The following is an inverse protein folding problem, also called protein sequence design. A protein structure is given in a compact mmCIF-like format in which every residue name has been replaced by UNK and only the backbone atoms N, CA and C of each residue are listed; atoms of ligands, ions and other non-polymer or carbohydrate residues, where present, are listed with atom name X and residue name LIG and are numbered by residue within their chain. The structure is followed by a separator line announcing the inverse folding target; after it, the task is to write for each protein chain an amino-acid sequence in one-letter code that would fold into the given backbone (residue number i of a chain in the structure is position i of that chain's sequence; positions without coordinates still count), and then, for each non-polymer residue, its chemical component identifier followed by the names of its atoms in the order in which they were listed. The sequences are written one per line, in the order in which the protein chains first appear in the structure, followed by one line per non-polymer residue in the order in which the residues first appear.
data_IF_463123555650
#
_entry.id   IF_463123555650
#
_cell.length_a   1.000
_cell.length_b   1.000
_cell.length_c   1.000
_cell.angle_alpha   90.00
_cell.angle_beta   90.00
_cell.angle_gamma   90.00
#
_symmetry.space_group_name_H-M   'P 1'
#
loop_
_entity.id
_entity.type
_entity.pdbx_description
1 polymer ?
#
# COMPACT_ATOMS: atom_id res chain seq x y z
N UNK A 1 -3.04 1.47 13.61
CA UNK A 1 -4.04 1.70 12.25
C UNK A 1 -5.58 0.97 13.15
N UNK A 2 -6.39 1.37 13.20
CA UNK A 2 -7.94 0.59 13.74
C UNK A 2 -8.18 -0.58 12.65
N UNK A 3 -8.54 -1.58 12.83
CA UNK A 3 -9.14 -2.89 11.81
C UNK A 3 -10.64 -2.96 12.54
N UNK A 4 -11.20 -3.41 11.37
CA UNK A 4 -12.29 -4.37 11.40
C UNK A 4 -12.66 -5.47 11.14
N UNK A 5 -13.14 -6.43 11.59
CA UNK A 5 -13.24 -8.02 10.82
C UNK A 5 -14.94 -7.94 11.14
N UNK A 6 -15.87 -8.65 10.06
CA UNK A 6 -16.82 -9.27 10.28
C UNK A 6 -17.29 -10.13 9.16
N UNK A 7 -17.54 -11.34 10.09
CA UNK A 7 -17.72 -12.19 10.06
C UNK A 7 -19.01 -13.41 10.43
N UNK A 8 -19.32 -14.21 9.49
CA UNK A 8 -20.27 -15.38 10.05
C UNK A 8 -19.80 -16.81 10.66
N UNK A 9 -19.97 -16.57 11.80
CA UNK A 9 -19.16 -17.37 12.98
C UNK A 9 -19.61 -17.21 14.50
N UNK A 10 -20.22 -18.47 14.83
CA UNK A 10 -20.61 -18.29 16.31
C UNK A 10 -19.49 -18.29 17.75
N UNK A 11 -18.12 -18.35 16.84
CA UNK A 11 -16.86 -17.90 17.62
C UNK A 11 -16.39 -16.79 17.51
N UNK A 12 -16.19 -16.00 18.90
CA UNK A 12 -15.45 -14.84 18.68
C UNK A 12 -14.05 -14.99 18.48
N UNK A 13 -13.50 -14.75 17.36
CA UNK A 13 -12.29 -14.74 16.79
C UNK A 13 -10.99 -13.63 17.33
N UNK A 14 -11.71 -13.16 18.16
CA UNK A 14 -10.86 -11.45 18.41
C UNK A 14 -9.10 -12.05 18.98
N UNK A 15 -9.56 -12.98 19.98
CA UNK A 15 -7.86 -13.11 20.36
C UNK A 15 -7.24 -13.74 19.62
N UNK A 16 -7.82 -14.57 18.68
CA UNK A 16 -6.70 -14.95 17.49
C UNK A 16 -6.32 -14.09 16.54
N UNK A 17 -6.69 -13.19 16.48
CA UNK A 17 -6.89 -11.82 15.30
C UNK A 17 -5.75 -11.49 15.53
N UNK A 18 -6.51 -10.61 17.25
CA UNK A 18 -5.19 -10.19 17.71
C UNK A 18 -4.04 -10.69 17.79
N UNK A 19 -3.60 -11.76 18.30
CA UNK A 19 -2.48 -12.57 17.87
C UNK A 19 -1.70 -12.37 16.71
N UNK A 20 -2.39 -12.90 15.90
CA UNK A 20 -1.96 -13.34 14.27
C UNK A 20 -1.43 -11.47 14.01
N UNK A 21 -2.02 -10.68 14.33
CA UNK A 21 -1.85 -9.41 13.93
C UNK A 21 -0.53 -8.84 14.60
N UNK A 22 -0.47 -9.15 15.95
CA UNK A 22 0.70 -9.01 16.57
C UNK A 22 2.39 -9.66 16.73
N UNK A 23 1.78 -11.23 15.39
CA UNK A 23 2.76 -11.39 14.84
C UNK A 23 3.55 -11.04 13.89
N UNK A 24 2.36 -10.40 13.12
CA UNK A 24 2.34 -9.88 11.74
C UNK A 24 3.39 -8.44 12.37
N UNK A 25 3.29 -7.66 12.78
CA UNK A 25 3.33 -6.13 13.71
C UNK A 25 5.23 -6.54 13.46
N UNK A 26 5.40 -8.04 14.82
CA UNK A 26 6.98 -8.26 14.87
C UNK A 26 7.68 -8.84 13.75
N UNK A 27 7.19 -9.23 12.34
CA UNK A 27 7.85 -8.96 11.50
C UNK A 27 7.90 -7.37 10.74
N UNK A 28 7.18 -6.53 10.50
CA UNK A 28 7.41 -6.12 9.20
C UNK A 28 6.82 -4.31 10.39
N UNK A 29 6.42 -3.95 11.17
CA UNK A 29 6.45 -3.12 11.65
C UNK A 29 8.05 -2.54 11.79
N UNK A 30 8.01 -0.97 11.38
CA UNK A 30 9.23 -0.46 11.52
C UNK A 30 9.15 0.32 13.16
N UNK A 31 8.28 0.46 13.41
CA UNK A 31 8.36 0.82 14.81
C UNK A 31 8.46 -0.38 16.16
N UNK A 32 8.46 -1.50 15.77
CA UNK A 32 9.24 -2.76 16.61
C UNK A 32 10.17 -2.46 16.39
N UNK A 33 11.22 -2.22 17.58
CA UNK A 33 12.95 -2.49 17.59
C UNK A 33 12.83 -4.49 16.86
N UNK A 34 12.44 -4.41 17.64
CA UNK A 34 12.73 -6.32 17.51
C UNK A 34 12.00 -6.87 16.38
N UNK A 35 11.73 -6.07 15.76
CA UNK A 35 10.75 -6.41 13.90
C UNK A 35 11.50 -7.25 13.31
N UNK A 36 11.57 -8.11 12.34
CA UNK A 36 12.20 -8.75 11.08
C UNK A 36 13.08 -7.84 10.72
N UNK A 37 12.22 -6.43 10.04
CA UNK A 37 12.57 -5.22 9.12
C UNK A 37 13.17 -4.71 9.77
N UNK A 38 13.20 -4.40 10.91
CA UNK A 38 14.35 -3.83 11.75
C UNK A 38 15.47 -4.06 12.26
N UNK A 39 15.58 -5.08 12.45
CA UNK A 39 16.64 -5.92 12.31
C UNK A 39 17.39 -5.95 10.92
N UNK A 40 16.73 -6.32 10.14
CA UNK A 40 17.45 -6.39 8.58
C UNK A 40 17.86 -4.81 8.40
N UNK A 41 17.22 -3.81 8.35
CA UNK A 41 17.83 -2.28 8.22
C UNK A 41 18.99 -2.22 9.13
N UNK A 42 19.24 -2.78 10.18
CA UNK A 42 20.24 -2.70 11.34
C UNK A 42 21.40 -3.76 10.54
N UNK A 43 21.07 -4.11 9.41
CA UNK A 43 22.47 -5.07 8.97
C UNK A 43 22.96 -6.58 9.94
N UNK A 44 21.64 -6.67 10.74
CA UNK A 44 21.72 -7.90 11.47
C UNK A 44 21.87 -9.28 10.26
N UNK A 45 22.73 -10.37 10.92
CA UNK A 45 22.41 -11.32 10.33
C UNK A 45 21.73 -12.39 10.64
N UNK A 46 20.39 -12.25 9.69
CA UNK A 46 19.02 -13.00 10.47
C UNK A 46 18.78 -13.73 8.97
N UNK A 47 18.04 -14.85 9.15
CA UNK A 47 17.41 -15.10 8.12
C UNK A 47 16.02 -14.14 8.12
N UNK A 48 15.30 -14.07 7.40
CA UNK A 48 13.64 -13.47 7.33
C UNK A 48 12.57 -14.45 7.82
N UNK A 49 11.41 -14.06 8.63
CA UNK A 49 10.28 -15.29 8.49
C UNK A 49 9.80 -14.51 7.14
N UNK A 50 8.37 -15.70 7.35
CA UNK A 50 7.80 -15.98 6.36
C UNK A 50 6.79 -14.74 5.87
N UNK A 51 6.27 -13.97 7.10
CA UNK A 51 5.48 -12.21 6.29
C UNK A 51 6.48 -11.64 5.64
N UNK A 52 8.17 -11.17 6.50
CA UNK A 52 9.41 -10.55 5.24
C UNK A 52 8.98 -10.86 3.83
N UNK A 53 9.32 -12.00 3.65
CA UNK A 53 9.90 -13.31 3.10
C UNK A 53 8.99 -12.80 1.60
N UNK A 54 7.32 -13.09 2.28
CA UNK A 54 6.52 -13.04 1.02
C UNK A 54 5.98 -11.25 0.86
N UNK A 55 6.35 -10.67 1.53
CA UNK A 55 6.33 -9.31 1.52
C UNK A 55 7.37 -8.98 0.71
N UNK A 56 8.96 -8.61 0.76
CA UNK A 56 9.64 -9.02 -0.11
C UNK A 56 10.05 -9.39 -1.53
N UNK A 57 9.19 -10.74 -1.88
CA UNK A 57 9.23 -11.26 -3.25
C UNK A 57 8.26 -10.34 -4.43
N UNK A 58 6.99 -10.54 -3.30
CA UNK A 58 5.96 -10.03 -4.23
C UNK A 58 6.51 -8.03 -4.54
N UNK A 59 6.86 -7.31 -3.72
CA UNK A 59 7.63 -6.21 -3.36
C UNK A 59 8.50 -5.91 -5.12
N UNK A 60 9.51 -7.14 -5.23
CA UNK A 60 10.59 -7.05 -6.01
C UNK A 60 9.76 -7.28 -7.64
N UNK A 61 8.78 -8.60 -7.52
CA UNK A 61 7.78 -8.50 -8.78
C UNK A 61 7.11 -7.11 -9.57
N UNK A 62 6.31 -6.25 -8.39
CA UNK A 62 5.83 -4.96 -8.72
C UNK A 62 6.75 -4.02 -8.83
N UNK A 63 7.87 -3.68 -8.20
CA UNK A 63 8.79 -3.17 -9.15
C UNK A 63 9.46 -2.84 -9.76
N UNK A 64 9.33 -4.37 -10.66
CA UNK A 64 9.77 -4.67 -11.97
C UNK A 64 8.43 -4.34 -12.95
N UNK A 65 7.46 -4.75 -12.46
CA UNK A 65 6.70 -4.57 -13.52
C UNK A 65 6.18 -2.84 -13.66
N UNK A 66 6.32 -2.22 -12.39
CA UNK A 66 6.20 -0.53 -12.46
C UNK A 66 7.15 0.18 -12.43
N UNK A 67 8.32 -0.50 -13.32
CA UNK A 67 9.44 0.24 -13.40
C UNK A 67 10.05 1.10 -12.32
N UNK A 68 10.02 0.22 -11.01
CA UNK A 68 10.71 1.46 -9.73
C UNK A 68 9.48 2.10 -9.20
N UNK A 69 8.76 2.07 -9.78
CA UNK A 69 7.46 3.23 -9.17
C UNK A 69 7.04 2.74 -8.03
N UNK A 70 6.96 1.82 -7.79
CA UNK A 70 6.54 0.88 -6.55
C UNK A 70 8.09 0.79 -6.06
N UNK A 71 8.99 0.97 -4.99
CA UNK A 71 9.79 0.60 -4.20
C UNK A 71 10.33 0.78 -2.78
N UNK A 72 10.62 -0.58 -2.10
CA UNK A 72 10.55 -0.89 -0.80
C UNK A 72 11.70 -0.32 0.00
N UNK A 73 13.01 0.01 -1.22
CA UNK A 73 14.18 0.99 -0.56
C UNK A 73 14.05 2.44 -0.64
N UNK A 74 12.80 3.04 -0.83
CA UNK A 74 12.37 4.57 -0.46
C UNK A 74 12.70 4.96 0.48
N UNK A 75 12.78 4.02 2.11
CA UNK A 75 12.58 4.61 3.58
C UNK A 75 13.58 5.94 3.81
N UNK A 76 14.91 6.04 3.24
CA UNK A 76 15.99 7.20 3.33
C UNK A 76 15.26 8.13 2.96
N UNK A 77 14.65 8.46 1.27
CA UNK A 77 14.28 9.16 0.88
C UNK A 77 12.59 9.82 1.54
N UNK A 78 11.79 8.73 1.97
CA UNK A 78 10.52 9.07 2.96
C UNK A 78 10.98 9.82 4.29
N UNK A 79 11.94 9.07 4.83
CA UNK A 79 12.30 10.10 5.84
C UNK A 79 13.27 11.32 5.80
N UNK A 80 14.14 11.52 4.78
CA UNK A 80 14.03 12.76 4.42
C UNK A 80 13.14 13.75 4.46
N UNK A 81 12.35 13.67 3.97
CA UNK A 81 11.00 14.66 3.39
C UNK A 81 10.07 14.43 4.41
N UNK A 82 10.33 14.21 5.66
CA UNK A 82 9.50 13.50 7.05
C UNK A 82 8.53 12.72 6.85
N UNK A 83 7.94 12.20 5.64
CA UNK A 83 7.17 11.12 5.68
C UNK A 83 7.16 9.43 6.62
N UNK A 84 8.14 9.41 6.76
CA UNK A 84 8.53 8.43 6.83
C UNK A 84 8.55 8.00 8.83
N UNK A 85 9.22 7.23 9.15
CA UNK A 85 9.71 6.63 10.24
C UNK A 85 11.03 7.95 11.42
N UNK A 86 11.44 8.16 10.37
CA UNK A 86 12.10 9.28 11.41
C UNK A 86 11.71 10.71 10.83
N UNK A 87 12.05 11.86 11.83
CA UNK A 87 11.68 13.10 11.69
C UNK A 87 13.06 13.38 10.34
N UNK A 88 11.91 14.50 9.32
CA UNK A 88 13.02 14.85 8.09
C UNK A 88 13.10 16.46 7.93
N UNK A 89 14.36 16.97 7.52
CA UNK A 89 14.18 18.29 7.91
C UNK A 89 14.58 18.83 6.04
N UNK A 90 13.46 18.35 5.15
CA UNK A 90 13.58 19.24 3.72
C UNK A 90 14.87 18.84 3.76
N UNK A 91 15.41 18.16 2.40
CA UNK A 91 16.36 17.64 1.82
C UNK A 91 17.06 18.93 0.54
N UNK A 92 17.76 19.11 0.40
CA UNK A 92 18.33 20.01 -0.57
C UNK A 92 18.61 19.35 -1.87
N UNK A 93 18.82 19.24 -3.39
CA UNK A 93 19.37 18.39 -4.22
C UNK A 93 20.81 17.67 -4.02
N UNK A 94 21.58 18.25 -3.37
CA UNK A 94 22.68 17.39 -3.24
C UNK A 94 22.34 15.99 -2.29
N UNK A 95 21.75 16.22 -1.01
CA UNK A 95 21.36 15.23 -0.07
C UNK A 95 20.33 14.14 -0.93
N UNK A 96 19.04 14.73 -1.60
CA UNK A 96 18.21 13.93 -2.57
C UNK A 96 19.41 12.95 -3.60
N UNK A 97 20.31 13.66 -4.56
CA UNK A 97 21.20 12.55 -4.99
C UNK A 97 22.21 12.18 -4.16
N UNK A 98 22.62 12.06 -2.87
CA UNK A 98 23.09 10.99 -2.11
C UNK A 98 22.16 9.98 -1.65
N UNK A 99 20.78 10.15 -1.59
CA UNK A 99 19.88 9.14 -0.97
C UNK A 99 19.43 8.56 -2.28
N UNK A 100 19.57 8.61 -3.18
CA UNK A 100 19.20 8.20 -4.51
C UNK A 100 20.07 7.00 -4.91
N UNK A 101 21.61 7.02 -4.25
CA UNK A 101 22.55 6.15 -4.73
C UNK A 101 22.16 4.83 -3.49
N UNK A 102 21.35 5.35 -3.11
CA UNK A 102 21.02 3.97 -1.83
C UNK A 102 19.36 3.26 -1.83
N UNK A 103 18.95 3.97 -3.13
CA UNK A 103 17.56 3.78 -3.56
C UNK A 103 17.45 3.15 -4.93
N UNK A 104 16.94 1.91 -4.92
CA UNK A 104 16.72 0.95 -6.09
C UNK A 104 16.67 -0.55 -5.74
N UNK A 105 15.18 -0.91 -6.44
CA UNK A 105 14.91 -2.35 -5.63
C UNK A 105 16.16 -3.30 -6.24
N UNK A 106 16.82 -3.20 -7.15
CA UNK A 106 18.02 -3.78 -7.91
C UNK A 106 19.53 -3.86 -7.16
N UNK A 107 19.04 -2.94 -6.08
CA UNK A 107 20.07 -2.99 -5.48
C UNK A 107 20.17 -3.78 -4.03
N UNK A 108 19.06 -4.76 -3.92
CA UNK A 108 18.36 -5.83 -2.56
C UNK A 108 18.09 -7.33 -3.10
N UNK A 109 18.87 -8.30 -2.63
CA UNK A 109 18.09 -9.08 -3.35
C UNK A 109 17.86 -10.14 -1.96
N UNK A 110 17.00 -11.56 -2.40
CA UNK A 110 17.41 -12.76 -0.89
C UNK A 110 18.28 -14.02 -1.63
N UNK A 111 19.64 -13.80 -1.13
CA UNK A 111 20.42 -15.00 -1.32
C UNK A 111 19.85 -16.61 -1.30
N UNK A 112 20.73 -17.32 -1.95
CA UNK A 112 19.93 -18.88 -1.78
C UNK A 112 19.67 -19.22 -0.65
N UNK A 113 20.56 -18.58 0.30
CA UNK A 113 20.10 -19.39 2.48
C UNK A 113 18.76 -18.30 2.68
N UNK A 114 18.43 -17.58 2.25
CA UNK A 114 16.99 -16.82 2.16
C UNK A 114 17.27 -15.32 2.79
N UNK A 115 18.49 -15.02 2.85
CA UNK A 115 18.99 -13.83 3.53
C UNK A 115 18.81 -12.71 2.80
N UNK A 116 18.75 -11.49 3.50
CA UNK A 116 18.58 -9.99 2.59
C UNK A 116 19.98 -9.52 2.11
N UNK A 117 20.48 -9.43 1.05
CA UNK A 117 21.72 -9.00 0.82
C UNK A 117 21.62 -7.65 0.09
N UNK A 118 21.88 -6.67 0.34
CA UNK A 118 22.51 -5.22 0.01
C UNK A 118 23.44 -4.96 -0.49
N UNK A 119 23.69 -4.35 -1.99
CA UNK A 119 24.74 -3.83 -2.67
C UNK A 119 25.56 -2.72 -1.51
N UNK A 120 24.86 -2.07 -0.40
CA UNK A 120 25.71 -0.79 0.65
C UNK A 120 24.43 -0.81 1.80
N UNK A 121 25.40 -1.29 2.78
CA UNK A 121 24.43 -1.01 3.97
C UNK A 121 23.91 -0.26 4.82
N UNK A 122 23.99 0.59 3.98
CA UNK A 122 22.90 2.26 4.19
C UNK A 122 21.39 1.91 3.99
N UNK A 123 21.27 0.89 2.68
CA UNK A 123 20.20 0.72 2.20
C UNK A 123 19.24 0.38 3.31
N UNK A 124 17.98 1.03 3.24
CA UNK A 124 16.78 0.77 4.21
C UNK A 124 15.62 0.67 3.40
N UNK A 125 15.09 -0.47 3.95
CA UNK A 125 13.69 -1.11 3.21
C UNK A 125 12.59 -0.86 4.19
N UNK A 126 11.40 -0.44 3.86
CA UNK A 126 9.94 0.37 3.80
C UNK A 126 8.88 -0.89 3.52
N UNK A 127 8.02 -1.32 4.09
CA UNK A 127 6.88 -2.31 3.90
C UNK A 127 6.04 -1.31 4.00
N UNK A 128 5.62 -0.49 3.97
CA UNK A 128 4.73 0.50 4.57
C UNK A 128 3.54 1.18 4.06
N UNK A 129 3.81 0.54 2.33
CA UNK A 129 3.02 0.45 0.93
C UNK A 129 2.46 -0.44 0.80
N UNK A 130 2.84 -1.54 1.55
CA UNK A 130 2.36 -2.77 1.10
C UNK A 130 1.86 -3.94 2.27
N UNK A 131 2.19 -3.57 3.60
CA UNK A 131 2.16 -4.29 4.70
C UNK A 131 0.73 -3.82 5.20
N UNK A 132 -0.48 -3.37 4.85
CA UNK A 132 -1.36 -2.76 5.67
C UNK A 132 -2.61 -4.41 4.58
N UNK A 133 -2.36 -3.94 3.06
CA UNK A 133 -2.62 -5.21 2.46
C UNK A 133 -2.73 -6.22 2.68
N UNK A 134 -1.28 -6.90 2.80
CA UNK A 134 -0.99 -8.28 3.16
C UNK A 134 -1.53 -8.34 4.60
N UNK A 135 -1.57 -7.62 5.56
CA UNK A 135 -2.17 -7.33 6.84
C UNK A 135 -3.41 -8.38 6.81
N UNK A 136 -3.97 -7.36 6.04
CA UNK A 136 -5.55 -7.93 5.47
C UNK A 136 -5.49 -9.27 5.05
N UNK A 137 -4.88 -9.60 4.21
CA UNK A 137 -4.96 -11.32 3.88
C UNK A 137 -4.29 -11.75 4.74
N UNK A 138 -3.55 -11.64 5.49
CA UNK A 138 -3.25 -12.78 6.45
C UNK A 138 -4.10 -12.98 7.31
N UNK A 139 -5.03 -12.04 7.51
CA UNK A 139 -6.09 -12.14 8.54
C UNK A 139 -7.28 -13.15 8.00
N UNK A 140 -7.77 -12.79 6.45
CA UNK A 140 -8.37 -13.51 5.46
C UNK A 140 -7.97 -14.96 5.37
N UNK A 141 -6.51 -15.06 5.51
CA UNK A 141 -6.04 -16.26 5.02
C UNK A 141 -6.79 -17.71 6.85
N UNK A 142 -6.20 -16.73 7.59
CA UNK A 142 -6.92 -17.08 9.23
C UNK A 142 -8.53 -17.56 9.42
N UNK A 143 -9.06 -17.02 8.73
CA UNK A 143 -10.85 -17.17 8.82
C UNK A 143 -10.95 -18.00 7.45
N UNK A 144 -9.94 -18.36 6.72
CA UNK A 144 -10.77 -19.12 5.45
C UNK A 144 -9.76 -20.59 5.95
N UNK A 145 -9.03 -20.86 7.01
CA UNK A 145 -8.78 -22.37 7.54
C UNK A 145 -9.49 -22.42 8.59
N UNK A 146 -10.32 -21.29 9.57
CA UNK A 146 -11.59 -21.88 10.26
C UNK A 146 -12.56 -22.55 9.16
N UNK A 147 -12.48 -22.33 8.42
CA UNK A 147 -13.60 -22.56 7.35
C UNK A 147 -14.93 -21.53 7.31
N UNK A 148 -14.70 -20.36 7.46
CA UNK A 148 -15.89 -18.82 7.64
C UNK A 148 -15.37 -19.06 5.72
N UNK A 149 -16.62 -18.79 5.61
CA UNK A 149 -17.07 -18.54 4.04
C UNK A 149 -17.91 -16.82 4.05
N UNK A 150 -18.04 -16.35 4.66
CA UNK A 150 -18.26 -14.95 4.66
C UNK A 150 -17.88 -14.23 5.25
N UNK A 151 -16.78 -13.32 5.33
CA UNK A 151 -16.62 -12.59 6.03
C UNK A 151 -15.71 -11.05 4.95
N UNK A 152 -15.45 -10.10 5.97
CA UNK A 152 -15.19 -8.67 5.40
C UNK A 152 -13.87 -8.57 6.41
N UNK A 153 -12.61 -7.85 6.14
CA UNK A 153 -11.76 -8.00 6.54
C UNK A 153 -11.26 -6.11 6.31
N UNK A 154 -11.17 -5.15 7.49
CA UNK A 154 -10.76 -3.92 7.01
C UNK A 154 -9.39 -3.67 7.97
N UNK A 155 -8.78 -3.22 7.20
CA UNK A 155 -7.33 -2.83 8.03
C UNK A 155 -6.69 -0.95 7.63
N UNK A 156 -7.62 -0.30 7.94
CA UNK A 156 -7.28 0.96 7.39
C UNK A 156 -7.46 1.51 6.35
N UNK A 157 -8.83 0.86 5.68
CA UNK A 157 -9.01 1.14 4.53
C UNK A 157 -8.66 0.29 3.04
N UNK A 158 -7.81 -0.80 3.82
CA UNK A 158 -6.89 -1.61 3.00
C UNK A 158 -8.37 -2.95 3.36
N UNK A 159 -9.04 -3.69 2.59
CA UNK A 159 -10.29 -4.32 2.43
C UNK A 159 -9.78 -5.83 1.59
N UNK A 160 -10.54 -6.54 2.55
CA UNK A 160 -10.80 -8.22 1.51
C UNK A 160 -12.33 -8.12 2.13
N UNK A 161 -12.93 -8.93 1.08
CA UNK A 161 -13.85 -9.45 0.96
C UNK A 161 -14.00 -11.28 0.72
N UNK A 162 -14.71 -11.92 0.96
CA UNK A 162 -15.24 -13.01 0.93
C UNK A 162 -16.42 -13.44 0.80
N UNK A 163 -17.35 -14.32 0.32
CA UNK A 163 -18.63 -14.83 0.14
C UNK A 163 -19.67 -13.53 -0.08
N UNK A 164 -20.28 -13.86 0.91
CA UNK A 164 -21.50 -12.93 0.62
C UNK A 164 -21.80 -11.95 1.98
N UNK A 165 -22.07 -10.76 1.65
CA UNK A 165 -22.62 -10.00 3.10
C UNK A 165 -23.98 -10.53 3.69
N UNK A 166 -24.29 -9.78 5.59
CA UNK A 166 -25.60 -10.30 5.78
C UNK A 166 -26.73 -10.00 5.18
N UNK A 167 -26.73 -9.35 4.26
CA UNK A 167 -28.02 -9.77 3.18
C UNK A 167 -27.63 -10.26 1.93
N UNK A 168 -26.97 -11.69 1.82
CA UNK A 168 -26.89 -12.46 0.98
C UNK A 168 -26.47 -12.39 -0.84
N UNK A 169 -25.82 -10.71 -0.58
CA UNK A 169 -25.68 -10.04 -1.70
C UNK A 169 -23.77 -10.11 -1.69
N UNK A 170 -23.62 -9.68 -2.51
CA UNK A 170 -22.20 -8.69 -2.85
C UNK A 170 -21.90 -7.79 -1.62
N UNK A 171 -20.65 -7.81 -1.68
CA UNK A 171 -20.46 -6.93 -0.51
C UNK A 171 -20.29 -5.39 -1.09
N UNK A 172 -20.57 -4.22 -0.20
CA UNK A 172 -20.42 -2.95 -0.58
C UNK A 172 -19.55 -1.84 0.10
N UNK A 173 -18.33 -1.47 -0.70
CA UNK A 173 -17.49 -1.16 -0.02
C UNK A 173 -17.69 0.62 -0.71
N UNK A 174 -17.57 1.47 -0.13
CA UNK A 174 -17.80 2.97 -0.38
C UNK A 174 -16.16 3.44 -1.03
N UNK A 175 -16.18 3.82 -1.88
CA UNK A 175 -14.86 5.03 -2.27
C UNK A 175 -15.60 6.55 -1.80
N UNK A 176 -14.25 7.05 -0.96
CA UNK A 176 -13.93 8.24 -0.57
C UNK A 176 -13.89 9.63 -1.79
N UNK A 177 -14.43 10.13 -1.08
CA UNK A 177 -14.19 11.31 -2.36
C UNK A 177 -12.70 11.98 -1.83
N UNK A 178 -11.58 11.96 -2.51
CA UNK A 178 -10.60 12.88 -2.56
C UNK A 178 -10.56 14.56 -2.43
N UNK A 179 -10.94 14.64 -0.72
CA UNK A 179 -11.16 16.04 -0.28
C UNK A 179 -10.30 16.47 0.26
N UNK A 180 -9.33 17.52 0.66
CA UNK A 180 -8.12 17.41 1.29
C UNK A 180 -9.02 17.72 2.98
N UNK A 181 -8.86 16.88 3.59
CA UNK A 181 -9.35 16.57 4.78
C UNK A 181 -8.57 15.83 5.52
N UNK A 182 -6.96 16.06 6.10
CA UNK A 182 -6.67 15.91 7.32
C UNK A 182 -6.83 15.31 8.60
N UNK A 183 -7.94 15.59 8.82
CA UNK A 183 -8.51 15.08 9.96
C UNK A 183 -9.80 13.74 9.72
N UNK A 184 -9.47 13.69 8.74
CA UNK A 184 -10.85 12.35 7.99
C UNK A 184 -12.37 12.63 8.81
N UNK A 185 -12.54 14.07 8.28
CA UNK A 185 -14.02 13.97 9.27
C UNK A 185 -14.98 13.78 8.33
N UNK A 186 -14.54 14.12 7.22
CA UNK A 186 -15.77 14.27 5.84
C UNK A 186 -15.34 12.64 5.27
N UNK A 187 -16.04 12.35 4.94
CA UNK A 187 -16.47 10.80 4.60
C UNK A 187 -17.47 10.61 3.39
N UNK A 188 -17.44 11.83 2.27
CA UNK A 188 -18.30 11.59 1.48
C UNK A 188 -18.14 10.81 0.15
N UNK A 189 -19.12 10.04 0.08
CA UNK A 189 -18.82 9.25 -1.39
C UNK A 189 -18.77 9.79 -2.11
N UNK A 190 -17.89 8.89 -2.93
CA UNK A 190 -17.66 9.18 -5.00
C UNK A 190 -18.61 8.08 -5.38
N UNK A 191 -18.22 6.87 -4.91
CA UNK A 191 -19.16 5.34 -5.63
C UNK A 191 -19.12 4.40 -4.38
N UNK A 192 -20.12 3.44 -4.65
CA UNK A 192 -20.17 2.55 -4.23
C UNK A 192 -19.82 1.20 -5.34
N UNK A 193 -18.61 0.00 -4.47
CA UNK A 193 -18.60 -0.83 -5.08
C UNK A 193 -19.06 -1.93 -5.10
N UNK A 194 -20.00 -3.26 -5.83
CA UNK A 194 -20.09 -4.01 -5.13
C UNK A 194 -19.08 -5.09 -5.18
N UNK A 195 -18.38 -6.15 -4.30
CA UNK A 195 -17.23 -6.67 -4.17
C UNK A 195 -17.75 -8.24 -3.65
N UNK A 196 -16.83 -9.49 -4.45
CA UNK A 196 -17.00 -10.38 -3.37
C UNK A 196 -15.26 -11.30 -4.15
N UNK A 197 -15.18 -12.05 -3.10
CA UNK A 197 -13.75 -12.83 -3.39
C UNK A 197 -12.77 -12.09 -4.00
N UNK A 198 -12.56 -10.57 -3.53
CA UNK A 198 -11.34 -9.99 -4.00
C UNK A 198 -10.77 -9.28 -2.79
N UNK A 199 -9.40 -8.48 -3.09
CA UNK A 199 -8.65 -7.33 -2.43
C UNK A 199 -9.04 -6.16 -3.36
N UNK A 200 -8.85 -5.22 -2.39
CA UNK A 200 -9.05 -3.15 -2.38
C UNK A 200 -8.53 -2.78 -1.67
N UNK A 201 -7.06 -1.96 -2.19
CA UNK A 201 -6.57 -0.97 -1.69
C UNK A 201 -6.93 0.57 -2.24
N UNK A 202 -6.98 1.42 -1.20
CA UNK A 202 -6.57 3.14 -1.64
C UNK A 202 -5.66 3.78 -1.04
N UNK A 203 -4.82 4.10 -2.70
CA UNK A 203 -4.15 5.60 -2.24
C UNK A 203 -4.05 6.82 -2.54
N UNK A 204 -4.03 7.94 -2.19
CA UNK A 204 -4.03 9.02 -2.02
C UNK A 204 -2.97 9.96 -1.32
N UNK A 205 -3.15 11.14 -1.94
CA UNK A 205 -2.27 12.46 -1.57
C UNK A 205 -3.47 13.27 -0.73
N UNK A 206 -4.55 13.51 -0.68
CA UNK A 206 -5.16 14.35 -0.02
C UNK A 206 -5.19 14.06 1.93
N UNK A 207 -4.58 13.33 2.38
CA UNK A 207 -5.03 13.47 4.02
C UNK A 207 -3.17 13.30 4.79
N UNK A 208 -1.84 12.97 3.96
CA UNK A 208 -1.03 12.96 4.34
C UNK A 208 0.26 13.97 3.46
N UNK A 209 0.13 15.36 3.87
CA UNK A 209 0.71 16.48 3.03
C UNK A 209 0.68 17.47 3.96
N UNK A 210 2.21 18.77 3.63
CA UNK A 210 2.26 19.67 4.25
C UNK A 210 2.30 20.72 3.36
N UNK A 211 2.25 22.42 3.35
CA UNK A 211 2.26 23.39 2.74
C UNK A 211 3.64 23.77 3.14
N UNK A 212 4.97 23.85 2.50
CA UNK A 212 5.67 25.02 2.92
C UNK A 212 6.22 25.64 1.35
N UNK A 213 6.32 27.59 1.62
CA UNK A 213 6.62 28.30 0.56
C UNK A 213 5.30 28.23 -0.26
N UNK A 214 3.68 27.94 0.46
CA UNK A 214 2.71 27.92 -0.80
C UNK A 214 2.65 26.62 -1.73
N UNK A 215 3.52 26.09 -1.62
CA UNK A 215 3.72 24.31 -2.54
C UNK A 215 3.23 23.55 -1.52
N UNK A 216 2.05 22.34 -2.25
CA UNK A 216 1.83 21.15 -1.36
C UNK A 216 3.13 20.38 -1.89
N UNK A 217 3.17 19.71 -0.56
CA UNK A 217 4.42 18.25 -0.28
C UNK A 217 3.34 17.28 0.21
N UNK A 218 3.03 16.35 -0.62
CA UNK A 218 2.34 14.98 -0.45
C UNK A 218 3.65 13.81 -0.29
N UNK A 219 2.75 12.77 0.79
CA UNK A 219 3.53 11.82 1.18
C UNK A 219 4.20 10.89 -0.04
N UNK A 220 4.03 11.24 -0.72
CA UNK A 220 4.28 9.57 -2.09
C UNK A 220 5.68 10.27 -2.68
N UNK A 221 6.72 9.74 -2.77
CA UNK A 221 7.67 9.96 -2.73
C UNK A 221 7.68 9.16 -4.27
N UNK A 222 8.02 9.71 -5.26
CA UNK A 222 8.85 8.74 -6.20
C UNK A 222 10.59 8.44 -6.23
N UNK A 223 10.91 6.82 -6.00
CA UNK A 223 11.84 6.64 -5.79
C UNK A 223 12.80 6.61 -7.07
N UNK A 224 12.66 7.37 -8.35
CA UNK A 224 13.15 7.57 -9.48
C UNK A 224 14.00 8.61 -9.35
N UNK A 225 12.86 9.68 -9.05
CA UNK A 225 13.16 10.92 -8.91
C UNK A 225 13.76 11.67 -7.53
N UNK A 226 13.86 10.86 -6.29
CA UNK A 226 13.30 11.15 -5.37
C UNK A 226 13.01 12.46 -4.62
N UNK A 227 11.81 13.25 -5.51
CA UNK A 227 11.25 13.94 -4.92
C UNK A 227 9.75 13.62 -4.48
N UNK A 228 8.66 14.23 -4.37
CA UNK A 228 7.14 14.23 -3.75
C UNK A 228 6.71 14.63 -5.24
N UNK A 229 5.42 13.56 -5.71
CA UNK A 229 4.96 13.44 -7.02
C UNK A 229 4.01 14.85 -7.12
N UNK A 230 4.07 15.54 -8.44
CA UNK A 230 3.23 17.17 -8.51
C UNK A 230 2.31 16.50 -9.71
N UNK A 231 1.61 15.77 -9.69
CA UNK A 231 0.79 15.82 -10.87
C UNK A 231 -1.05 15.78 -10.24
N UNK A 232 -1.76 15.26 -11.29
CA UNK A 232 -3.02 15.56 -10.98
C UNK A 232 -4.14 14.42 -10.03
N UNK A 233 -3.53 13.33 -9.95
CA UNK A 233 -4.00 12.12 -9.70
C UNK A 233 -4.26 12.28 -7.89
N UNK A 234 -5.13 12.18 -7.53
CA UNK A 234 -5.43 12.40 -6.01
C UNK A 234 -6.06 11.24 -5.34
N UNK A 235 -6.44 10.38 -5.78
CA UNK A 235 -6.25 8.72 -5.54
C UNK A 235 -6.61 7.76 -6.39
N UNK A 236 -5.79 6.59 -6.30
CA UNK A 236 -5.85 5.60 -7.00
C UNK A 236 -6.50 4.39 -5.89
N UNK A 237 -7.74 3.54 -6.36
CA UNK A 237 -8.00 2.34 -5.91
C UNK A 237 -7.77 1.45 -6.79
N UNK A 238 -7.44 0.33 -6.49
CA UNK A 238 -6.84 -0.94 -7.12
C UNK A 238 -7.71 -2.22 -6.39
N UNK A 239 -8.39 -2.88 -7.27
CA UNK A 239 -8.94 -4.31 -6.98
C UNK A 239 -8.01 -5.17 -7.74
N UNK A 240 -7.90 -6.23 -6.72
CA UNK A 240 -6.69 -7.69 -7.09
C UNK A 240 -7.45 -9.21 -6.61
N UNK A 241 -6.72 -9.80 -7.10
CA UNK A 241 -6.94 -10.89 -6.37
C UNK A 241 -6.08 -10.87 -5.08
N UNK A 242 -5.54 -10.31 -4.08
CA UNK A 242 -5.07 -10.37 -2.97
C UNK A 242 -4.70 -8.45 -2.89
N UNK A 243 -4.72 -8.66 -1.49
CA UNK A 243 -4.78 -6.79 -1.13
C UNK A 243 -3.71 -6.08 -1.08
N UNK A 244 -2.78 -7.34 -0.57
CA UNK A 244 -1.19 -6.59 -0.54
C UNK A 244 -0.74 -6.50 -2.28
N UNK A 245 -0.93 -7.27 -3.12
CA UNK A 245 -1.36 -6.58 -4.39
C UNK A 245 -1.61 -5.17 -4.95
N UNK A 246 -3.09 -5.04 -4.24
CA UNK A 246 -3.79 -3.72 -4.29
C UNK A 246 -2.87 -2.59 -4.05
N UNK A 247 -2.94 -3.15 -2.63
CA UNK A 247 -1.77 -2.05 -1.46
C UNK A 247 -0.65 -1.31 -2.86
N UNK A 248 0.14 -2.30 -3.13
CA UNK A 248 1.38 -2.03 -3.67
C UNK A 248 1.42 -1.66 -5.16
N UNK A 249 0.19 -1.97 -6.17
CA UNK A 249 -0.30 -0.72 -7.36
C UNK A 249 -0.82 0.29 -7.12
N UNK A 250 -1.59 0.30 -5.91
CA UNK A 250 -2.20 1.91 -5.42
C UNK A 250 -1.50 2.52 -5.39
N UNK A 251 -0.25 2.25 -4.54
CA UNK A 251 1.29 2.97 -4.45
C UNK A 251 1.91 3.40 -5.45
N UNK A 252 1.93 2.52 -6.77
CA UNK A 252 2.92 2.56 -7.66
C UNK A 252 1.81 3.78 -8.74
N UNK A 253 0.26 3.69 -8.75
CA UNK A 253 -0.29 4.45 -9.65
C UNK A 253 -0.13 5.50 -9.05
N UNK A 254 -0.48 6.19 -8.02
CA UNK A 254 0.23 7.68 -6.93
C UNK A 254 1.55 7.93 -7.43
N UNK A 255 2.67 7.23 -7.88
CA UNK A 255 3.88 7.50 -8.44
C UNK A 255 3.76 7.77 -9.74
N UNK A 256 3.14 7.28 -10.54
CA UNK A 256 3.13 7.09 -12.36
C UNK A 256 2.87 8.26 -12.64
N UNK A 257 1.31 8.91 -11.99
CA UNK A 257 0.51 9.81 -12.69
C UNK A 257 -0.47 9.11 -13.58
N UNK A 258 -1.22 9.74 -14.15
CA UNK A 258 -2.08 9.32 -14.92
C UNK A 258 -2.27 8.26 -16.09
N UNK A 259 -1.40 8.74 -17.10
CA UNK A 259 -0.60 7.79 -18.51
C UNK A 259 0.04 6.63 -18.70
N UNK A 260 0.85 6.81 -17.44
CA UNK A 260 1.70 5.70 -17.37
C UNK A 260 1.10 4.45 -16.39
N UNK A 261 -0.22 5.24 -15.34
CA UNK A 261 -0.87 4.46 -14.53
C UNK A 261 -1.71 3.35 -15.07
N UNK A 262 -2.24 4.13 -16.39
CA UNK A 262 -3.72 3.66 -17.37
C UNK A 262 -2.60 2.80 -18.23
N UNK A 263 -1.56 2.50 -18.52
CA UNK A 263 -0.51 1.61 -19.55
C UNK A 263 -0.60 0.68 -18.56
N UNK A 264 0.56 0.84 -17.31
CA UNK A 264 0.65 -0.68 -16.48
C UNK A 264 -0.91 -1.33 -16.10
N UNK A 265 -1.51 -0.34 -15.93
CA UNK A 265 -3.09 -1.00 -15.11
C UNK A 265 -3.46 -2.19 -16.83
N UNK A 266 -3.73 -1.20 -17.67
CA UNK A 266 -4.12 -2.01 -18.60
C UNK A 266 -3.25 -3.28 -19.26
N UNK A 267 -1.73 -3.44 -18.88
CA UNK A 267 -0.98 -4.59 -19.06
C UNK A 267 -1.52 -5.34 -18.12
N UNK A 268 -2.19 -5.36 -17.24
CA UNK A 268 -1.97 -6.24 -15.98
C UNK A 268 -3.29 -6.73 -16.08
N UNK A 269 -4.21 -7.74 -16.40
CA UNK A 269 -5.85 -7.95 -16.39
C UNK A 269 -6.49 -8.68 -15.22
N UNK A 270 -5.15 -8.88 -14.33
CA UNK A 270 -5.67 -9.39 -13.01
C UNK A 270 -5.89 -8.07 -12.07
N UNK A 271 -5.62 -6.91 -12.48
CA UNK A 271 -5.83 -5.93 -12.14
C UNK A 271 -6.54 -4.79 -12.73
N UNK A 272 -7.87 -4.12 -11.70
CA UNK A 272 -9.33 -3.43 -11.88
C UNK A 272 -8.64 -2.03 -11.19
N UNK A 273 -9.04 -0.82 -11.68
CA UNK A 273 -8.41 0.79 -11.53
C UNK A 273 -9.77 1.62 -11.39
N UNK A 274 -9.68 2.04 -10.29
CA UNK A 274 -9.98 3.47 -10.57
C UNK A 274 -9.72 4.91 -10.37
N UNK A 275 -8.92 5.93 -11.18
CA UNK A 275 -8.20 6.98 -10.63
C UNK A 275 -9.43 8.39 -10.44
N UNK A 276 -9.35 8.38 -9.20
CA UNK A 276 -9.62 10.27 -9.17
C UNK A 276 -8.66 11.37 -9.50
N UNK A 277 -8.96 12.28 -10.14
CA UNK A 277 -8.16 12.98 -10.39
C UNK A 277 -8.38 14.87 -11.01
N UNK A 278 -7.64 15.73 -11.10
CA UNK A 278 -8.15 17.01 -11.14
C UNK A 278 -7.97 17.28 -12.89
N UNK A 279 -8.63 17.60 -13.64
CA UNK A 279 -8.16 18.10 -14.90
C UNK A 279 -7.47 19.49 -14.92
N UNK A 280 -7.10 19.70 -16.18
CA UNK A 280 -6.61 21.06 -16.37
C UNK A 280 -7.22 22.48 -15.84
N UNK A 281 -8.29 22.37 -15.96
CA UNK A 281 -9.46 23.45 -14.94
C UNK A 281 -9.55 23.13 -13.60
N UNK A 282 -9.14 22.40 -12.88
CA UNK A 282 -8.95 21.49 -11.60
C UNK A 282 -10.41 21.18 -11.11
N UNK A 283 -11.06 20.58 -11.97
CA UNK A 283 -12.69 19.69 -12.16
C UNK A 283 -12.32 18.07 -11.64
N UNK A 284 -12.41 17.87 -10.88
CA UNK A 284 -12.42 16.36 -10.39
C UNK A 284 -12.98 15.83 -11.78
N UNK A 285 -12.34 14.65 -11.84
CA UNK A 285 -12.43 13.64 -13.28
C UNK A 285 -12.49 12.22 -12.31
N UNK A 286 -13.24 11.22 -13.02
CA UNK A 286 -12.74 9.76 -12.85
C UNK A 286 -12.44 8.93 -13.71
N UNK A 287 -11.49 8.10 -13.78
CA UNK A 287 -10.93 7.34 -14.72
C UNK A 287 -11.52 5.56 -14.19
N UNK A 288 -11.65 4.91 -15.19
CA UNK A 288 -11.92 3.45 -14.86
C UNK A 288 -11.49 2.47 -15.85
N UNK A 289 -10.92 1.39 -15.26
CA UNK A 289 -9.69 0.21 -16.32
C UNK A 289 -11.40 0.05 -16.64
N UNK A 290 -11.41 -0.90 -18.29
CA UNK A 290 -12.43 -1.82 -18.15
C UNK A 290 -13.14 -2.67 -17.41
N UNK A 291 -12.14 -3.53 -17.22
CA UNK A 291 -12.54 -4.44 -15.75
C UNK A 291 -13.18 -3.81 -14.30
N UNK A 292 -12.92 -2.21 -14.07
CA UNK A 292 -13.66 -1.99 -12.85
C UNK A 292 -14.76 -1.69 -13.12
N UNK A 293 -15.60 -1.06 -14.05
CA UNK A 293 -16.80 -1.03 -14.27
C UNK A 293 -17.98 -1.92 -13.88
N UNK A 294 -17.67 -3.44 -13.90
CA UNK A 294 -18.38 -4.33 -13.72
C UNK A 294 -18.96 -3.96 -12.17
N UNK A 295 -17.78 -3.47 -11.13
CA UNK A 295 -17.81 -3.90 -9.96
C UNK A 295 -19.15 -2.11 -9.28
N UNK A 296 -19.15 -1.46 -10.00
CA UNK A 296 -19.71 -0.09 -10.02
C UNK A 296 -21.17 -0.17 -9.40
N UNK A 297 -21.90 0.39 -8.93
CA UNK A 297 -23.29 0.52 -8.63
C UNK A 297 -24.07 1.81 -9.50
#
# INVERSE_FOLDING_TARGET
TVYKVTYQCDQNLKAEIEAELKRFDGSLSPFNDTATITRINRNEDIVPDTFFTNVFRRSMEISRETDGAFDITVAPLANAWGFGFKKGNFPDSAMIDSLLEMTGYEKVKLSDEGKVVKTDSRIMLSCSAVAKGYAVDVIAQLLKKKGIRNFMVDIGGEVVVHGQNPQNGPWRIGLNKPIDDSLAVNQELQAVLLVTDLGMATSGNYRNYYYKDGKKYAHTIDPRTGYPVQHSILSATVIAKDCMSADAYATAFMVMGLEEAERVADAHPDIDACFIYTDEEGKLQTFLTKGMEKYMK
#
